data_IF_871837673532
#
_entry.id   IF_871837673532
#
_cell.length_a   1.000
_cell.length_b   1.000
_cell.length_c   1.000
_cell.angle_alpha   90.00
_cell.angle_beta   90.00
_cell.angle_gamma   90.00
#
_symmetry.space_group_name_H-M   'P 1'
#
loop_
_entity.id
_entity.type
_entity.pdbx_description
1 polymer ?
#
# COMPACT_ATOMS: atom_id res chain seq x y z
N UNK A 1 -13.62 18.97 7.30
CA UNK A 1 -13.86 18.18 6.82
C UNK A 1 -14.87 17.73 6.21
N UNK A 2 -15.99 18.63 6.51
CA UNK A 2 -17.62 18.77 6.12
C UNK A 2 -17.84 19.40 3.92
N UNK A 3 -16.13 20.36 3.95
CA UNK A 3 -15.68 20.79 2.90
C UNK A 3 -15.16 20.03 2.01
N UNK A 4 -14.42 18.86 2.59
CA UNK A 4 -13.59 18.22 0.93
C UNK A 4 -14.55 17.09 1.18
N UNK A 5 -14.62 16.91 -0.71
CA UNK A 5 -16.02 16.42 -1.41
C UNK A 5 -15.56 14.88 -1.56
N UNK A 6 -14.29 13.98 -1.56
CA UNK A 6 -13.38 13.46 -2.03
C UNK A 6 -13.81 12.51 -0.65
N UNK A 7 -14.33 10.96 -0.35
CA UNK A 7 -14.07 10.48 0.42
C UNK A 7 -12.78 9.90 0.97
N UNK A 8 -11.83 9.79 0.36
CA UNK A 8 -11.05 8.84 0.51
C UNK A 8 -9.59 10.66 1.05
N UNK A 9 -10.55 11.87 0.45
CA UNK A 9 -9.59 12.80 0.95
C UNK A 9 -9.68 13.22 2.38
N UNK A 10 -11.07 13.09 2.39
CA UNK A 10 -11.28 13.40 3.67
C UNK A 10 -11.21 12.66 4.81
N UNK A 11 -10.66 10.96 4.56
CA UNK A 11 -9.99 10.08 5.39
C UNK A 11 -8.81 10.33 5.51
N UNK A 12 -7.63 11.06 4.66
CA UNK A 12 -6.34 11.28 4.84
C UNK A 12 -6.13 12.49 5.69
N UNK A 13 -7.31 13.71 5.25
CA UNK A 13 -6.82 14.85 6.24
C UNK A 13 -7.49 14.49 7.71
N UNK A 14 -8.47 13.22 7.90
CA UNK A 14 -8.66 13.56 9.35
C UNK A 14 -7.37 12.26 9.94
N UNK A 15 -6.97 11.65 9.43
CA UNK A 15 -5.66 10.84 9.47
C UNK A 15 -4.45 11.89 9.74
N UNK A 16 -4.26 13.03 9.02
CA UNK A 16 -2.85 14.11 9.53
C UNK A 16 -3.64 14.68 10.41
N UNK A 17 -5.02 15.08 10.38
CA UNK A 17 -5.28 15.89 11.70
C UNK A 17 -5.13 14.86 13.47
N UNK A 18 -5.66 13.88 13.02
CA UNK A 18 -5.60 12.95 14.57
C UNK A 18 -4.33 12.83 14.81
N UNK A 19 -3.08 12.57 13.71
CA UNK A 19 -1.68 12.19 14.04
C UNK A 19 -1.03 13.63 14.50
N UNK A 20 -1.56 14.48 14.20
CA UNK A 20 -1.00 15.76 14.10
C UNK A 20 0.31 16.34 13.34
N UNK A 21 0.24 15.85 12.12
CA UNK A 21 0.88 15.87 10.71
C UNK A 21 0.88 17.26 10.30
N UNK A 22 2.01 17.72 9.64
CA UNK A 22 2.64 19.04 9.26
C UNK A 22 1.46 18.90 7.68
N UNK A 23 0.07 19.39 7.72
CA UNK A 23 -0.50 18.88 6.07
C UNK A 23 0.40 19.84 5.27
N UNK A 24 0.82 21.02 5.63
CA UNK A 24 1.52 21.80 4.37
C UNK A 24 2.82 20.93 3.60
N UNK A 25 3.44 20.08 4.87
CA UNK A 25 4.45 19.39 4.34
C UNK A 25 4.26 17.75 3.30
N UNK A 26 2.99 17.26 4.09
CA UNK A 26 2.41 16.36 3.71
C UNK A 26 2.10 16.73 2.18
N UNK A 27 1.06 17.54 2.06
CA UNK A 27 0.62 18.16 0.60
C UNK A 27 2.09 18.19 -0.35
N UNK A 28 3.23 19.09 0.03
CA UNK A 28 4.24 19.12 -0.48
C UNK A 28 4.77 17.92 -1.03
N UNK A 29 4.60 17.02 -0.22
CA UNK A 29 5.69 15.59 -0.64
C UNK A 29 4.17 14.92 -1.88
N UNK A 30 3.29 15.12 -1.63
CA UNK A 30 2.35 14.20 -2.44
C UNK A 30 2.52 15.54 -3.68
N UNK A 31 2.30 16.74 -4.31
CA UNK A 31 2.50 17.39 -4.82
C UNK A 31 4.26 17.30 -6.19
N UNK A 32 5.25 16.61 -5.35
CA UNK A 32 6.21 16.39 -5.68
C UNK A 32 6.25 15.02 -7.14
N UNK A 33 7.22 15.46 -8.23
CA UNK A 33 7.33 14.47 -8.75
C UNK A 33 7.54 13.17 -8.35
N UNK A 34 6.06 11.63 -9.08
CA UNK A 34 6.44 10.70 -8.90
C UNK A 34 7.35 10.07 -10.06
N UNK A 35 8.38 9.71 -9.70
CA UNK A 35 8.27 8.84 -11.49
C UNK A 35 8.22 7.50 -11.40
N UNK A 36 6.93 7.45 -12.47
CA UNK A 36 6.22 6.33 -12.26
C UNK A 36 7.27 4.59 -12.68
N UNK A 37 7.14 3.30 -11.97
CA UNK A 37 7.85 2.45 -12.02
C UNK A 37 6.91 1.64 -13.46
N UNK A 38 7.56 1.20 -14.53
CA UNK A 38 7.48 0.41 -15.56
C UNK A 38 7.02 -0.78 -14.98
N UNK A 39 6.45 -1.84 -15.54
CA UNK A 39 6.43 -3.09 -15.75
C UNK A 39 8.10 -3.84 -15.70
N UNK A 40 8.46 -3.38 -16.68
CA UNK A 40 10.25 -3.88 -17.29
C UNK A 40 10.65 -3.36 -15.83
N UNK A 41 10.64 -2.68 -15.00
CA UNK A 41 10.93 -2.26 -13.67
C UNK A 41 10.87 -3.47 -12.32
N UNK A 42 10.07 -3.30 -12.59
CA UNK A 42 9.31 -4.31 -10.94
C UNK A 42 9.70 -5.81 -11.79
N UNK A 43 9.78 -5.78 -12.97
CA UNK A 43 9.81 -7.60 -13.65
C UNK A 43 11.45 -7.48 -13.32
N UNK A 44 12.30 -6.99 -12.87
CA UNK A 44 13.64 -7.06 -12.87
C UNK A 44 13.90 -7.21 -11.54
N UNK A 45 13.12 -7.26 -10.30
CA UNK A 45 13.21 -7.64 -8.91
C UNK A 45 13.70 -9.29 -9.24
N UNK A 46 14.54 -9.56 -8.47
CA UNK A 46 15.10 -10.96 -8.55
C UNK A 46 15.35 -11.16 -7.03
N UNK A 47 14.83 -10.38 -5.91
CA UNK A 47 14.54 -11.00 -4.54
C UNK A 47 13.61 -11.81 -4.30
N UNK A 48 13.24 -12.33 -3.35
CA UNK A 48 11.66 -12.41 -2.73
C UNK A 48 10.52 -11.19 -2.76
N UNK A 49 9.72 -10.94 -3.04
CA UNK A 49 8.73 -10.02 -3.03
C UNK A 49 7.28 -10.75 -2.15
N UNK A 50 6.86 -10.10 -1.24
CA UNK A 50 5.70 -10.28 -1.07
C UNK A 50 4.53 -8.81 -1.26
N UNK A 51 3.53 -9.27 -2.29
CA UNK A 51 2.77 -8.06 -2.33
C UNK A 51 1.24 -8.28 -1.39
N UNK A 52 1.42 -7.11 -0.56
CA UNK A 52 -0.18 -7.07 0.57
C UNK A 52 -0.78 -6.26 0.25
N UNK A 53 -2.47 -6.49 -0.10
CA UNK A 53 -3.41 -5.37 -0.27
C UNK A 53 -4.63 -5.54 0.33
N UNK A 54 -5.24 -4.56 0.49
CA UNK A 54 -6.96 -4.81 1.22
C UNK A 54 -7.56 -4.76 -0.01
N UNK A 55 -8.59 -5.74 0.48
CA UNK A 55 -9.43 -6.06 -0.66
C UNK A 55 -10.40 -4.75 -1.02
N UNK A 56 -9.86 -4.21 -0.18
CA UNK A 56 -10.78 -2.85 -0.35
C UNK A 56 -10.14 -1.45 -0.80
N UNK A 57 -9.11 -1.66 -0.95
CA UNK A 57 -8.34 -0.32 -1.48
C UNK A 57 -8.73 -0.03 -2.70
N UNK A 58 -9.11 1.64 -2.39
CA UNK A 58 -9.44 1.87 -3.96
C UNK A 58 -8.61 2.68 -4.38
N UNK A 59 -6.88 2.85 -3.62
CA UNK A 59 -5.99 4.23 -3.98
C UNK A 59 -5.09 2.76 -4.63
N UNK A 60 -4.84 1.30 -4.43
CA UNK A 60 -3.64 1.06 -4.11
C UNK A 60 -3.29 0.21 -5.83
N UNK A 61 -4.68 -0.22 -6.51
CA UNK A 61 -5.31 -0.44 -7.65
C UNK A 61 -4.95 -2.39 -7.16
N UNK A 62 -4.40 -2.89 -8.38
CA UNK A 62 -4.97 -4.55 -8.49
C UNK A 62 -3.50 -5.12 -7.81
N UNK A 63 -3.19 -5.83 -6.57
CA UNK A 63 -2.35 -6.16 -6.05
C UNK A 63 -1.75 -7.49 -6.75
N UNK A 64 -3.03 -8.05 -7.12
CA UNK A 64 -2.17 -9.55 -7.95
C UNK A 64 -2.03 -9.32 -9.11
N UNK A 65 -2.33 -8.56 -10.21
CA UNK A 65 -1.60 -8.19 -11.44
C UNK A 65 -0.33 -7.66 -10.86
N UNK A 66 0.15 -6.59 -10.16
CA UNK A 66 1.28 -6.29 -9.82
C UNK A 66 2.11 -7.25 -9.32
N UNK A 67 1.67 -8.62 -8.70
CA UNK A 67 2.49 -9.45 -7.98
C UNK A 67 2.72 -10.65 -9.57
N UNK A 68 1.85 -10.66 -10.35
CA UNK A 68 2.08 -11.23 -11.64
C UNK A 68 3.08 -10.80 -12.61
N UNK A 69 3.48 -9.35 -12.21
CA UNK A 69 4.61 -8.65 -13.13
C UNK A 69 6.11 -9.14 -12.33
N UNK A 70 6.15 -9.30 -11.11
CA UNK A 70 7.06 -9.29 -10.62
C UNK A 70 7.82 -11.61 -10.78
N UNK A 71 8.86 -11.84 -11.10
CA UNK A 71 9.05 -13.24 -10.76
C UNK A 71 9.10 -14.01 -9.42
N UNK A 72 8.29 -14.82 -9.14
CA UNK A 72 8.59 -15.48 -8.00
C UNK A 72 7.90 -14.90 -6.58
N UNK A 73 7.32 -13.85 -7.19
CA UNK A 73 6.25 -12.77 -6.04
C UNK A 73 5.12 -13.23 -5.63
N UNK A 74 4.97 -13.00 -4.59
CA UNK A 74 3.83 -13.92 -3.67
C UNK A 74 2.57 -12.61 -3.46
N UNK A 75 1.12 -12.81 -3.54
CA UNK A 75 -0.02 -12.07 -3.52
C UNK A 75 -0.61 -12.60 -2.40
N UNK A 76 -0.90 -11.30 -1.05
CA UNK A 76 -1.61 -11.58 0.12
C UNK A 76 -2.93 -11.02 -0.29
N UNK A 77 -3.83 -10.85 -0.09
CA UNK A 77 -5.22 -10.12 0.03
C UNK A 77 -5.43 -10.00 1.61
N UNK A 78 -6.11 -9.27 1.79
CA UNK A 78 -6.10 -8.63 3.25
C UNK A 78 -7.54 -8.49 3.24
N UNK A 79 -8.60 -9.41 3.33
CA UNK A 79 -9.92 -9.55 2.75
C UNK A 79 -10.97 -8.52 3.95
N UNK A 80 -11.62 -7.97 2.84
CA UNK A 80 -12.06 -6.86 3.61
C UNK A 80 -11.89 -5.74 4.44
N UNK A 81 -10.52 -5.16 4.08
CA UNK A 81 -9.40 -3.61 4.81
C UNK A 81 -9.14 -3.31 3.67
N UNK A 82 -9.77 -1.83 3.90
CA UNK A 82 -9.28 -0.63 2.49
C UNK A 82 -7.36 0.13 2.97
N UNK A 83 -7.14 1.39 2.59
CA UNK A 83 -5.95 1.67 2.19
C UNK A 83 -5.36 2.21 3.78
N UNK A 84 -6.33 2.47 4.60
CA UNK A 84 -5.66 2.75 6.05
C UNK A 84 -5.73 2.02 6.85
N UNK A 85 -6.41 0.52 7.06
CA UNK A 85 -6.40 -0.33 8.12
C UNK A 85 -5.21 -1.54 7.46
N UNK A 86 -5.50 -1.68 6.40
CA UNK A 86 -4.56 -3.07 5.98
C UNK A 86 -3.51 -3.41 6.61
N UNK A 87 -2.25 -2.82 6.80
CA UNK A 87 -1.29 -2.99 7.21
C UNK A 87 -0.96 -3.28 9.02
N UNK A 88 -1.96 -2.65 9.77
CA UNK A 88 -2.35 -2.89 10.86
C UNK A 88 -3.30 -4.04 11.07
N UNK A 89 -3.60 -5.03 10.24
CA UNK A 89 -4.54 -5.89 10.63
C UNK A 89 -3.35 -7.19 10.72
N UNK A 90 -4.23 -8.51 11.71
CA UNK A 90 -3.15 -9.32 12.15
C UNK A 90 -2.92 -10.28 10.55
N UNK A 91 -3.88 -10.32 9.31
CA UNK A 91 -3.88 -10.86 8.36
C UNK A 91 -2.28 -10.36 7.85
N UNK A 92 -2.14 -9.25 7.81
CA UNK A 92 -0.92 -8.58 7.05
C UNK A 92 0.59 -9.28 8.03
N UNK A 93 0.03 -8.92 9.14
CA UNK A 93 1.20 -9.31 10.42
C UNK A 93 1.74 -10.75 10.22
N UNK A 94 0.70 -11.50 10.08
CA UNK A 94 1.11 -13.03 10.44
C UNK A 94 1.67 -13.19 8.52
N UNK A 95 1.27 -12.79 7.42
CA UNK A 95 1.93 -13.04 6.09
C UNK A 95 3.06 -12.21 6.02
N UNK A 96 3.27 -11.18 6.80
CA UNK A 96 4.66 -10.82 6.85
C UNK A 96 5.74 -11.67 7.35
N UNK A 97 4.84 -12.05 8.63
CA UNK A 97 6.05 -12.74 9.39
C UNK A 97 6.34 -14.29 8.47
N UNK A 98 5.88 -14.91 8.43
CA UNK A 98 5.59 -15.95 7.65
C UNK A 98 6.35 -16.11 6.12
N UNK A 99 6.20 -15.22 5.80
CA UNK A 99 7.25 -14.67 4.23
C UNK A 99 8.59 -14.91 4.58
N UNK A 100 8.91 -13.66 5.43
CA UNK A 100 9.98 -13.80 6.08
C UNK A 100 10.86 -14.64 6.70
N UNK A 101 9.84 -15.75 7.25
CA UNK A 101 10.32 -16.81 7.73
C UNK A 101 11.02 -18.00 6.75
N UNK A 102 10.18 -18.11 5.41
CA UNK A 102 10.32 -18.57 4.35
C UNK A 102 11.40 -18.56 3.60
N UNK A 103 11.60 -17.09 3.57
CA UNK A 103 12.73 -16.46 2.73
C UNK A 103 13.73 -16.01 3.54
N UNK A 104 14.05 -16.60 4.46
CA UNK A 104 15.28 -15.81 5.32
C UNK A 104 16.40 -15.50 4.50
N UNK A 105 17.02 -14.48 5.39
CA UNK A 105 18.38 -13.62 4.20
C UNK A 105 19.61 -14.64 4.97
#
# INVERSE_FOLDING_TARGET
LQDIQHRTGRAFRAFAEQTGSDRAALATCILSSRTRLSAEDVGRLAMPVLVAVGSRDEVAGSGEELAALIPGAEFLDITGRDHMVAVGDKVYKAGVLDFLGRHAL
#
